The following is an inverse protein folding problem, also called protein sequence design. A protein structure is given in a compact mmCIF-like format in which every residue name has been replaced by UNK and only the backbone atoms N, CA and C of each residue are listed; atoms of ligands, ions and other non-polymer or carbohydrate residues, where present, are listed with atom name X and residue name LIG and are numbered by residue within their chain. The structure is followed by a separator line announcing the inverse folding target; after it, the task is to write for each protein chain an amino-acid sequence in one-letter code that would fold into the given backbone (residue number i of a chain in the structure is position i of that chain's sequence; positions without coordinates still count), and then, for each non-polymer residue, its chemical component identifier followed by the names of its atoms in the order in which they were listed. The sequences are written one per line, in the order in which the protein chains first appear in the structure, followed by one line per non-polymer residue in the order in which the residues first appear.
data_IF_391118575651
#
_entry.id   IF_391118575651
#
_cell.length_a   1.000
_cell.length_b   1.000
_cell.length_c   1.000
_cell.angle_alpha   90.00
_cell.angle_beta   90.00
_cell.angle_gamma   90.00
#
_symmetry.space_group_name_H-M   'P 1'
#
loop_
_entity.id
_entity.type
_entity.pdbx_description
1 polymer ?
#
# COMPACT_ATOMS: atom_id res chain seq x y z
N UNK A 1 14.57 -15.67 5.76
CA UNK A 1 14.45 -14.67 6.46
C UNK A 1 14.38 -15.22 8.04
N UNK A 2 14.94 -14.90 8.87
CA UNK A 2 14.95 -15.64 10.49
C UNK A 2 14.52 -14.36 11.25
N UNK A 3 13.97 -15.02 12.85
CA UNK A 3 13.50 -13.67 13.42
C UNK A 3 14.25 -12.41 13.91
N UNK A 4 15.79 -12.33 13.41
CA UNK A 4 16.86 -11.81 13.57
C UNK A 4 16.46 -10.30 12.46
N UNK A 5 16.30 -10.86 10.87
CA UNK A 5 16.27 -11.03 9.50
C UNK A 5 14.49 -9.60 9.78
N UNK A 6 13.71 -10.26 10.35
CA UNK A 6 12.41 -9.52 10.48
C UNK A 6 12.48 -7.99 11.72
N UNK A 7 13.47 -8.65 12.53
CA UNK A 7 13.82 -7.32 13.69
C UNK A 7 14.54 -6.06 12.75
N UNK A 8 15.59 -6.75 12.00
CA UNK A 8 16.65 -5.27 11.28
C UNK A 8 15.59 -4.73 10.45
N UNK A 9 14.78 -5.62 9.54
CA UNK A 9 13.60 -4.89 8.74
C UNK A 9 12.76 -3.94 9.43
N UNK A 10 12.63 -4.41 10.55
CA UNK A 10 11.07 -3.08 11.42
C UNK A 10 12.30 -1.91 11.79
N UNK A 11 13.13 -2.17 12.41
CA UNK A 11 13.89 -1.24 12.65
C UNK A 11 14.48 -0.32 11.52
N UNK A 12 14.56 -0.74 10.92
CA UNK A 12 15.09 0.08 9.37
C UNK A 12 13.85 0.72 8.54
N UNK A 13 12.43 -0.14 8.79
CA UNK A 13 11.20 1.00 8.70
C UNK A 13 10.62 1.66 9.45
N UNK A 14 11.14 1.84 10.59
CA UNK A 14 11.34 3.28 11.64
C UNK A 14 12.43 4.33 11.37
N UNK A 15 13.44 3.62 11.42
CA UNK A 15 14.52 4.60 10.98
C UNK A 15 15.06 4.16 9.28
N UNK A 16 14.97 4.48 8.50
CA UNK A 16 15.62 4.18 7.42
C UNK A 16 17.15 4.70 7.16
N UNK A 17 17.87 5.26 7.92
CA UNK A 17 18.38 6.54 8.09
C UNK A 17 19.64 5.56 9.52
N UNK A 18 19.11 4.53 10.22
CA UNK A 18 19.49 4.07 11.15
C UNK A 18 21.47 3.37 10.03
N UNK A 19 22.08 3.58 11.01
CA UNK A 19 23.33 3.29 11.04
C UNK A 19 23.91 2.00 10.87
N UNK A 20 24.79 1.21 11.23
CA UNK A 20 24.81 -0.12 11.15
C UNK A 20 25.09 -0.61 12.95
N UNK A 21 26.28 0.19 13.06
CA UNK A 21 26.34 0.23 14.88
C UNK A 21 24.96 0.53 15.59
N UNK A 22 23.96 1.67 15.21
CA UNK A 22 22.71 1.97 15.85
C UNK A 22 22.04 0.25 15.25
N UNK A 23 21.46 0.08 14.67
CA UNK A 23 20.90 -1.32 14.39
C UNK A 23 21.61 -2.47 15.40
N UNK A 24 23.06 -2.57 15.44
CA UNK A 24 23.16 -3.52 16.00
C UNK A 24 23.31 -3.46 17.71
N UNK A 25 23.13 -2.25 17.94
CA UNK A 25 22.83 -2.43 19.63
C UNK A 25 21.42 -2.46 19.57
N UNK A 26 20.25 -1.79 18.57
CA UNK A 26 18.79 -2.27 19.00
C UNK A 26 18.46 -3.99 18.84
N UNK A 27 19.59 -4.46 18.15
CA UNK A 27 19.31 -6.07 17.66
C UNK A 27 20.32 -6.55 19.04
N UNK A 28 21.01 -6.07 19.40
CA UNK A 28 21.81 -6.95 20.53
C UNK A 28 22.97 -7.80 19.68
N UNK A 29 23.16 -7.08 18.86
CA UNK A 29 24.13 -8.27 18.30
C UNK A 29 25.55 -7.54 17.74
N UNK A 30 26.44 -7.70 17.20
CA UNK A 30 27.86 -7.66 16.67
C UNK A 30 27.57 -6.59 15.47
N UNK A 31 28.28 -5.43 15.54
CA UNK A 31 28.33 -4.68 14.09
C UNK A 31 28.47 -5.42 13.03
N UNK A 32 29.22 -6.55 13.03
CA UNK A 32 29.51 -7.45 11.98
C UNK A 32 28.40 -8.41 11.44
N UNK A 33 27.61 -8.83 12.72
CA UNK A 33 26.30 -9.59 12.64
C UNK A 33 25.13 -8.69 11.63
N UNK A 34 25.07 -7.72 12.41
CA UNK A 34 24.43 -6.28 11.61
C UNK A 34 24.49 -6.49 10.50
N UNK A 35 25.65 -5.91 9.70
CA UNK A 35 26.07 -5.45 8.16
C UNK A 35 26.16 -6.57 7.73
N UNK A 36 26.53 -7.88 7.87
CA UNK A 36 26.30 -9.10 7.00
C UNK A 36 24.67 -9.11 6.29
N UNK A 37 24.04 -9.14 7.62
CA UNK A 37 22.75 -9.56 7.59
C UNK A 37 22.08 -8.90 6.08
N UNK A 38 22.03 -7.30 6.73
CA UNK A 38 22.05 -6.25 6.09
C UNK A 38 22.18 -6.71 4.64
N UNK A 39 23.54 -6.80 4.41
CA UNK A 39 24.16 -6.95 2.99
C UNK A 39 23.50 -8.34 2.17
N UNK A 40 23.69 -8.93 2.83
CA UNK A 40 21.93 -10.69 2.66
C UNK A 40 21.64 -10.46 2.07
N UNK A 41 20.33 -10.06 2.83
CA UNK A 41 19.07 -9.30 2.54
C UNK A 41 18.83 -8.21 1.57
N UNK A 42 20.10 -7.15 1.12
CA UNK A 42 19.48 -6.78 -0.24
C UNK A 42 20.37 -7.56 -1.08
N UNK A 43 21.59 -7.94 -0.87
CA UNK A 43 22.13 -9.01 -2.18
C UNK A 43 20.75 -9.90 -2.69
N UNK A 44 20.18 -10.59 -2.02
CA UNK A 44 18.91 -11.39 -2.67
C UNK A 44 17.60 -11.07 -2.44
N UNK A 45 18.24 -9.84 -2.54
CA UNK A 45 16.21 -9.15 -2.72
C UNK A 45 15.26 -9.22 -1.87
N UNK A 46 15.45 -9.54 -0.42
CA UNK A 46 14.61 -9.26 0.21
C UNK A 46 14.28 -7.95 0.88
N UNK A 47 15.07 -7.28 0.90
CA UNK A 47 15.02 -5.81 0.69
C UNK A 47 15.28 -5.22 -1.10
N UNK A 48 14.53 -4.66 -1.56
CA UNK A 48 14.30 -4.25 -2.68
C UNK A 48 15.13 -3.11 -2.89
N UNK A 49 14.98 -2.61 -1.68
CA UNK A 49 15.75 -0.94 -1.95
C UNK A 49 15.18 -0.20 -0.88
N UNK A 50 15.49 0.98 -0.63
CA UNK A 50 15.30 2.21 0.32
C UNK A 50 14.41 3.48 -0.28
N UNK A 51 13.67 4.08 0.61
CA UNK A 51 12.83 5.18 -0.35
C UNK A 51 12.82 5.70 1.12
N UNK A 52 12.40 7.23 0.47
CA UNK A 52 12.11 8.60 1.53
C UNK A 52 10.77 8.58 1.82
N UNK A 53 10.00 8.86 2.86
CA UNK A 53 8.76 9.28 3.21
C UNK A 53 8.63 11.05 3.10
N UNK A 54 8.12 11.90 2.19
CA UNK A 54 8.14 13.03 2.21
C UNK A 54 6.98 13.34 2.43
N UNK A 55 6.62 14.72 2.85
CA UNK A 55 5.14 15.68 3.53
C UNK A 55 4.29 15.80 2.11
N UNK A 56 3.67 15.72 2.02
CA UNK A 56 2.42 15.28 1.16
C UNK A 56 2.47 16.75 0.42
N UNK A 57 2.91 18.03 1.09
CA UNK A 57 2.96 19.52 0.53
C UNK A 57 3.86 19.43 -0.34
N UNK A 58 4.93 18.53 -0.46
CA UNK A 58 6.12 18.09 -1.55
C UNK A 58 5.28 17.75 -2.82
N UNK A 59 5.68 17.85 -4.06
CA UNK A 59 4.83 17.57 -5.15
C UNK A 59 3.70 16.15 -5.42
N UNK A 60 2.71 16.61 -4.78
CA UNK A 60 1.67 15.57 -5.24
C UNK A 60 0.33 16.12 -4.95
N UNK A 61 0.00 17.12 -5.79
CA UNK A 61 -1.44 17.47 -5.92
C UNK A 61 -2.43 16.24 -6.04
N UNK A 62 -2.18 15.01 -5.73
CA UNK A 62 -2.95 14.37 -6.22
C UNK A 62 -3.86 13.70 -5.10
N UNK A 63 -5.47 13.86 -5.27
CA UNK A 63 -6.26 12.85 -4.70
C UNK A 63 -6.09 11.18 -4.43
N UNK A 64 -5.70 10.86 -3.46
CA UNK A 64 -6.13 9.37 -2.87
C UNK A 64 -7.50 8.61 -1.90
N UNK A 65 -7.53 7.90 -2.32
CA UNK A 65 -9.13 7.58 -1.52
C UNK A 65 -9.05 6.03 -1.83
N UNK A 66 -9.63 5.32 -1.07
CA UNK A 66 -10.14 4.49 -0.72
C UNK A 66 -11.60 4.00 -1.05
N UNK A 67 -11.82 2.60 -1.86
CA UNK A 67 -13.34 2.77 -2.20
C UNK A 67 -13.71 1.16 -1.66
N UNK A 68 -14.28 1.29 -1.16
CA UNK A 68 -14.63 -0.31 -0.47
C UNK A 68 -16.35 -0.44 -1.09
N UNK A 69 -16.49 -1.66 -1.46
CA UNK A 69 -17.52 -2.41 -2.51
C UNK A 69 -18.01 -4.06 -1.98
N UNK A 70 -19.11 -4.05 -2.50
CA UNK A 70 -19.93 -4.61 -1.84
C UNK A 70 -20.11 -5.40 -3.32
N UNK A 71 -20.07 -7.01 -3.65
CA UNK A 71 -20.63 -7.18 -4.42
C UNK A 71 -21.27 -7.96 -4.60
N UNK A 72 -22.34 -8.12 -5.48
CA UNK A 72 -23.80 -9.23 -5.47
C UNK A 72 -23.58 -10.24 -7.01
N UNK A 73 -24.45 -10.94 -7.32
CA UNK A 73 -24.34 -11.63 -8.26
C UNK A 73 -23.37 -12.67 -8.45
N UNK A 74 -23.58 -13.49 -10.11
CA UNK A 74 -23.13 -14.49 -9.98
C UNK A 74 -21.63 -13.86 -10.76
N UNK A 75 -21.54 -13.26 -11.30
CA UNK A 75 -20.25 -12.84 -11.95
C UNK A 75 -18.82 -11.93 -11.19
N UNK A 76 -18.71 -12.27 -9.99
CA UNK A 76 -17.86 -11.56 -9.51
C UNK A 76 -16.46 -11.50 -10.32
N UNK A 77 -16.14 -12.38 -11.05
CA UNK A 77 -14.75 -12.35 -11.82
C UNK A 77 -14.94 -11.03 -12.87
N UNK A 78 -15.91 -11.11 -13.60
CA UNK A 78 -15.88 -9.70 -14.48
C UNK A 78 -15.95 -8.49 -13.89
N UNK A 79 -16.63 -8.75 -12.67
CA UNK A 79 -16.83 -7.34 -12.20
C UNK A 79 -15.82 -6.76 -11.75
N UNK A 80 -14.87 -7.87 -11.04
CA UNK A 80 -13.39 -7.64 -10.74
C UNK A 80 -12.96 -6.96 -11.72
N UNK A 81 -12.97 -7.90 -12.76
CA UNK A 81 -11.79 -7.22 -14.27
C UNK A 81 -12.48 -6.07 -15.13
N UNK A 82 -13.93 -5.61 -14.30
CA UNK A 82 -14.11 -4.39 -15.19
C UNK A 82 -13.87 -3.24 -13.68
N UNK A 83 -13.63 -3.58 -12.70
CA UNK A 83 -12.61 -2.39 -11.52
C UNK A 83 -11.62 -2.49 -12.00
N UNK A 84 -10.70 -3.09 -12.75
CA UNK A 84 -9.16 -3.20 -12.58
C UNK A 84 -8.93 -2.27 -13.76
N UNK A 85 -9.83 -2.01 -14.99
CA UNK A 85 -10.02 -1.54 -15.97
C UNK A 85 -10.10 0.18 -15.63
N UNK A 86 -10.65 0.30 -14.79
CA UNK A 86 -11.07 2.19 -14.76
C UNK A 86 -9.46 2.57 -14.15
N UNK A 87 -9.66 3.64 -15.03
CA UNK A 87 -8.62 4.70 -14.87
C UNK A 87 -8.82 5.62 -13.32
N UNK A 88 -7.34 5.48 -13.00
CA UNK A 88 -7.26 5.92 -11.41
C UNK A 88 -7.33 4.74 -10.33
N UNK A 89 -6.90 3.42 -10.85
CA UNK A 89 -7.54 2.27 -9.60
C UNK A 89 -5.81 2.27 -9.78
N UNK A 90 -5.19 2.34 -8.50
CA UNK A 90 -3.79 1.97 -8.23
C UNK A 90 -3.60 0.98 -7.61
N UNK A 91 -4.57 -0.03 -7.03
CA UNK A 91 -4.63 -1.12 -6.39
C UNK A 91 -5.97 -1.66 -5.95
N UNK A 92 -6.20 -3.14 -6.19
CA UNK A 92 -7.46 -3.81 -5.91
C UNK A 92 -7.39 -5.12 -4.99
N UNK A 93 -7.64 -5.19 -3.73
CA UNK A 93 -7.35 -6.00 -3.18
C UNK A 93 -8.81 -6.95 -2.19
N UNK A 94 -8.72 -8.14 -2.20
CA UNK A 94 -9.37 -8.93 -1.61
C UNK A 94 -9.42 -8.84 -0.42
N UNK A 95 -10.74 -8.38 0.45
CA UNK A 95 -11.16 -8.48 1.72
C UNK A 95 -11.84 -10.05 2.50
N UNK A 96 -11.61 -10.10 4.09
CA UNK A 96 -12.47 -10.81 4.40
C UNK A 96 -13.43 -10.48 5.90
N UNK A 97 -13.67 -8.88 5.51
CA UNK A 97 -14.64 -8.23 6.02
C UNK A 97 -16.24 -8.18 5.51
N UNK A 98 -16.90 -7.38 5.88
CA UNK A 98 -17.93 -6.96 5.68
C UNK A 98 -18.46 -6.57 3.82
N UNK A 99 -17.03 -5.86 3.30
CA UNK A 99 -16.68 -5.53 2.24
C UNK A 99 -16.05 -6.70 1.63
N UNK A 100 -16.19 -7.05 0.20
CA UNK A 100 -15.77 -7.82 -0.73
C UNK A 100 -14.28 -7.50 -1.61
N UNK A 101 -13.97 -6.04 -1.78
CA UNK A 101 -12.89 -6.02 -2.29
C UNK A 101 -12.27 -4.30 -1.89
N UNK A 102 -11.68 -3.76 -1.94
CA UNK A 102 -11.28 -2.48 -1.46
C UNK A 102 -9.94 -2.02 -2.48
N UNK A 103 -10.60 -0.78 -3.22
CA UNK A 103 -9.85 0.09 -4.39
C UNK A 103 -8.97 1.04 -4.09
N UNK A 104 -8.00 0.63 -4.15
CA UNK A 104 -7.29 2.44 -4.25
C UNK A 104 -7.29 3.35 -5.16
N UNK A 105 -7.31 4.57 -5.27
CA UNK A 105 -7.80 5.40 -6.00
C UNK A 105 -6.66 6.59 -5.76
N UNK A 106 -6.07 6.71 -6.96
CA UNK A 106 -5.43 8.44 -6.84
C UNK A 106 -5.70 8.86 -8.40
N UNK A 107 -6.14 10.07 -8.42
CA UNK A 107 -6.62 11.25 -9.13
C UNK A 107 -6.10 12.48 -8.78
N UNK A 108 -6.08 13.31 -9.59
CA UNK A 108 -5.57 15.04 -9.91
C UNK A 108 -6.45 15.70 -9.17
N UNK A 109 -8.01 15.55 -9.49
CA UNK A 109 -8.83 16.75 -9.66
C UNK A 109 -10.61 15.12 -8.89
N UNK A 110 -11.15 16.03 -7.94
CA UNK A 110 -12.42 15.66 -7.19
C UNK A 110 -13.46 15.69 -7.98
N UNK A 111 -13.10 15.92 -9.37
CA UNK A 111 -13.74 15.89 -10.87
C UNK A 111 -13.62 14.56 -11.20
N UNK A 112 -12.33 13.83 -11.44
CA UNK A 112 -11.94 12.59 -11.46
C UNK A 112 -12.35 11.45 -10.78
N UNK A 113 -12.68 11.92 -9.17
CA UNK A 113 -12.88 11.08 -8.45
C UNK A 113 -13.88 10.80 -8.54
N UNK A 114 -14.89 11.98 -9.03
CA UNK A 114 -16.63 11.63 -8.96
C UNK A 114 -16.70 10.29 -9.87
N UNK A 115 -16.07 10.83 -11.24
CA UNK A 115 -16.30 10.03 -12.53
C UNK A 115 -16.00 8.44 -12.08
N UNK A 116 -14.45 8.40 -11.38
CA UNK A 116 -14.12 7.09 -11.17
C UNK A 116 -15.44 5.84 -10.27
N UNK A 117 -15.65 6.88 -9.12
CA UNK A 117 -16.54 6.37 -8.76
C UNK A 117 -17.83 5.81 -8.71
N UNK A 118 -18.26 6.98 -9.83
CA UNK A 118 -19.77 6.81 -10.40
C UNK A 118 -19.71 5.57 -11.21
N UNK A 119 -18.50 5.74 -12.49
CA UNK A 119 -17.91 4.20 -13.21
C UNK A 119 -17.86 3.18 -12.51
N UNK A 120 -17.38 3.27 -10.96
CA UNK A 120 -17.44 1.95 -10.42
C UNK A 120 -18.93 1.63 -9.85
N UNK A 121 -19.93 2.48 -8.89
CA UNK A 121 -21.08 2.45 -9.46
C UNK A 121 -21.84 2.19 -10.04
N UNK A 122 -21.67 1.93 -11.54
CA UNK A 122 -22.57 1.59 -12.56
C UNK A 122 -22.43 -0.07 -12.95
N UNK A 123 -21.07 -0.46 -12.88
CA UNK A 123 -20.78 -1.64 -13.14
C UNK A 123 -22.03 -2.51 -12.53
N UNK A 124 -22.13 -3.74 -13.23
CA UNK A 124 -22.82 -4.85 -12.59
C UNK A 124 -21.96 -5.75 -12.05
N UNK A 125 -23.11 -5.64 -10.23
CA UNK A 125 -22.44 -6.68 -9.62
C UNK A 125 -21.90 -5.49 -8.53
N UNK A 126 -21.84 -4.23 -8.84
CA UNK A 126 -21.92 -3.49 -7.31
C UNK A 126 -22.64 -3.49 -6.84
N UNK A 127 -23.01 -3.60 -5.69
CA UNK A 127 -24.57 -3.63 -5.04
C UNK A 127 -24.22 -2.36 -4.37
N UNK A 128 -23.06 -2.44 -3.27
CA UNK A 128 -23.05 -0.78 -2.38
C UNK A 128 -21.55 -0.64 -2.52
N UNK A 129 -20.90 0.16 -2.17
CA UNK A 129 -19.61 1.37 -1.92
C UNK A 129 -20.04 1.98 -1.38
N UNK A 130 -18.40 2.24 -0.56
CA UNK A 130 -18.22 3.48 0.43
C UNK A 130 -16.94 4.18 0.24
N UNK A 131 -16.39 5.38 -0.41
CA UNK A 131 -15.75 6.05 -0.79
C UNK A 131 -14.87 6.75 0.59
N UNK A 132 -13.63 6.39 0.80
CA UNK A 132 -12.91 7.30 2.39
C UNK A 132 -11.88 7.84 1.57
N UNK A 133 -11.85 9.85 1.26
CA UNK A 133 -10.55 10.20 1.19
C UNK A 133 -9.93 10.01 1.91
N UNK A 134 -8.50 10.17 1.26
CA UNK A 134 -7.13 10.09 2.23
C UNK A 134 -7.03 11.61 2.93
N UNK A 135 -7.19 12.21 3.98
CA UNK A 135 -7.04 13.70 4.35
C UNK A 135 -5.23 13.88 4.85
N UNK A 136 -4.71 12.99 4.83
CA UNK A 136 -3.37 13.26 4.93
C UNK A 136 -2.54 12.09 6.30
N UNK A 137 -1.72 12.15 6.82
CA UNK A 137 -1.25 11.31 7.96
C UNK A 137 -1.77 12.03 9.16
N UNK A 138 -1.79 10.87 9.31
CA UNK A 138 -2.42 10.97 11.14
C UNK A 138 -1.46 11.92 12.18
#
# INVERSE_FOLDING_TARGET
MDELDKRLITELRINGRASVPQLAELLGVARATAQKRLDRMVANGDIKGFTVRVRDDIGKDQIRAFMLIEMSGSSLKSTISAIKRVPGLTGLFNTNGMWDVIAELEVATMSELNEVISTIRSLQGVSKSETNIMLGPA
#
